data_IF_333342042831
#
_entry.id   IF_333342042831
#
_cell.length_a   1.000
_cell.length_b   1.000
_cell.length_c   1.000
_cell.angle_alpha   90.00
_cell.angle_beta   90.00
_cell.angle_gamma   90.00
#
_symmetry.space_group_name_H-M   'P 1'
#
loop_
_entity.id
_entity.type
_entity.pdbx_description
1 polymer ?
#
# COMPACT_ATOMS: atom_id res chain seq x y z
N UNK A 1 10.16 -9.07 -6.56
CA UNK A 1 10.03 -9.53 -5.21
C UNK A 1 10.52 -8.72 -4.19
N UNK A 2 10.28 -7.92 -3.27
CA UNK A 2 10.62 -7.02 -2.52
C UNK A 2 11.31 -7.91 -0.82
N UNK A 3 12.79 -7.81 -1.38
CA UNK A 3 13.67 -8.79 -0.43
C UNK A 3 13.24 -8.48 1.44
N UNK A 4 12.53 -9.72 1.82
CA UNK A 4 12.33 -9.29 2.99
C UNK A 4 13.71 -10.51 3.81
N UNK A 5 14.30 -10.32 4.67
CA UNK A 5 15.30 -10.54 5.38
C UNK A 5 14.76 -11.68 6.35
N UNK A 6 15.08 -13.10 6.43
CA UNK A 6 14.97 -14.23 7.39
C UNK A 6 15.99 -14.35 8.01
N UNK A 7 15.47 -14.88 9.59
CA UNK A 7 14.58 -15.01 10.46
C UNK A 7 14.15 -13.31 10.35
N UNK A 8 12.53 -13.34 10.34
CA UNK A 8 11.79 -12.00 10.92
C UNK A 8 12.03 -11.51 12.14
N UNK A 9 13.07 -11.06 13.07
CA UNK A 9 12.87 -11.11 14.14
C UNK A 9 11.75 -9.45 14.54
N UNK A 10 10.93 -9.97 15.83
CA UNK A 10 9.79 -8.65 15.99
C UNK A 10 10.48 -8.43 17.49
N UNK A 11 10.93 -7.03 17.01
CA UNK A 11 11.71 -6.27 18.28
C UNK A 11 10.61 -5.89 19.45
N UNK A 12 9.23 -5.86 19.62
CA UNK A 12 8.34 -5.63 20.79
C UNK A 12 7.91 -7.22 21.71
N UNK A 13 7.94 -7.61 20.61
CA UNK A 13 7.05 -9.09 21.40
C UNK A 13 8.54 -10.20 21.29
N UNK A 14 9.70 -10.02 20.76
CA UNK A 14 10.78 -11.16 20.66
C UNK A 14 10.18 -12.40 19.66
N UNK A 15 8.82 -12.58 19.17
CA UNK A 15 8.72 -13.42 17.84
C UNK A 15 9.62 -13.62 17.01
N UNK A 16 10.10 -14.85 16.03
CA UNK A 16 11.12 -14.70 15.31
C UNK A 16 10.22 -16.03 14.09
N UNK A 17 10.28 -15.51 12.92
CA UNK A 17 9.43 -16.48 12.04
C UNK A 17 10.02 -16.00 10.58
N UNK A 18 9.81 -17.87 10.22
CA UNK A 18 10.92 -17.76 8.60
C UNK A 18 9.86 -17.47 7.50
N UNK A 19 8.76 -17.16 7.30
CA UNK A 19 8.21 -16.98 6.40
C UNK A 19 7.22 -16.12 7.00
N UNK A 20 7.27 -14.75 5.51
CA UNK A 20 5.99 -13.65 5.80
C UNK A 20 4.69 -14.06 5.97
N UNK A 21 4.74 -14.74 5.65
CA UNK A 21 2.79 -15.43 5.71
C UNK A 21 2.71 -15.60 7.25
N UNK A 22 3.86 -16.22 7.90
CA UNK A 22 3.51 -16.16 9.36
C UNK A 22 3.58 -14.99 10.33
N UNK A 23 4.63 -14.33 9.98
CA UNK A 23 4.92 -13.14 10.31
C UNK A 23 2.98 -12.24 9.93
N UNK A 24 2.26 -12.24 9.00
CA UNK A 24 1.59 -11.43 8.91
C UNK A 24 0.42 -11.67 10.09
N UNK A 25 0.34 -13.12 10.60
CA UNK A 25 -0.41 -14.02 12.12
C UNK A 25 -0.17 -13.52 13.02
N UNK A 26 1.35 -12.70 13.36
CA UNK A 26 1.86 -12.96 14.65
C UNK A 26 1.42 -11.76 15.24
N UNK A 27 1.57 -11.59 16.72
CA UNK A 27 1.19 -10.72 17.87
C UNK A 27 1.77 -9.42 17.76
N UNK A 28 3.14 -9.66 16.75
CA UNK A 28 3.73 -8.19 16.55
C UNK A 28 2.73 -7.07 15.65
N UNK A 29 2.33 -8.40 14.53
CA UNK A 29 2.12 -7.14 13.38
C UNK A 29 0.67 -7.24 13.83
N UNK A 30 0.04 -7.69 14.44
CA UNK A 30 -1.51 -7.18 15.36
C UNK A 30 -1.13 -5.77 15.86
N UNK A 31 -0.30 -6.23 17.09
CA UNK A 31 0.32 -4.69 17.54
C UNK A 31 0.47 -3.42 16.74
N UNK A 32 1.39 -3.68 16.09
CA UNK A 32 1.78 -2.62 14.73
C UNK A 32 0.71 -2.28 13.73
N UNK A 33 -0.34 -2.99 13.50
CA UNK A 33 -1.79 -2.66 12.83
C UNK A 33 -2.45 -1.79 13.50
N UNK A 34 -2.69 -2.12 14.85
CA UNK A 34 -3.68 -1.17 15.80
C UNK A 34 -3.19 -0.06 16.53
N UNK A 35 -1.83 0.17 16.77
CA UNK A 35 -1.14 1.38 16.43
C UNK A 35 -1.49 2.13 15.45
N UNK A 36 -1.38 1.84 14.36
CA UNK A 36 -1.39 2.43 13.24
C UNK A 36 -2.68 2.95 12.85
N UNK A 37 -3.67 2.15 12.88
CA UNK A 37 -5.46 2.30 13.36
C UNK A 37 -5.81 4.00 14.18
N UNK A 38 -5.29 3.68 15.45
CA UNK A 38 -5.07 4.47 16.58
C UNK A 38 -4.41 5.82 15.66
N UNK A 39 -3.78 5.80 15.03
CA UNK A 39 -2.82 7.07 14.52
C UNK A 39 -3.60 7.98 14.52
N UNK A 40 -2.98 9.69 14.31
CA UNK A 40 -3.23 11.04 13.38
C UNK A 40 -3.25 10.40 12.13
N UNK A 41 -2.55 9.48 11.42
CA UNK A 41 -2.90 9.18 9.94
C UNK A 41 -3.92 9.37 9.18
N UNK A 42 -4.36 10.34 8.10
CA UNK A 42 -5.58 10.26 7.70
C UNK A 42 -5.65 8.92 6.82
N UNK A 43 -7.36 8.76 7.52
CA UNK A 43 -7.43 7.23 7.11
C UNK A 43 -8.45 7.29 5.66
N UNK A 44 -7.54 7.74 4.98
CA UNK A 44 -7.51 7.29 3.13
C UNK A 44 -7.26 7.01 2.56
N UNK A 45 -7.01 5.99 1.37
CA UNK A 45 -6.12 5.28 0.57
C UNK A 45 -4.88 6.65 -0.08
N UNK A 46 -3.94 6.26 0.11
CA UNK A 46 -2.55 7.08 -0.46
C UNK A 46 -3.03 7.17 -1.98
N UNK A 47 -3.46 6.73 -2.45
CA UNK A 47 -3.26 6.78 -4.32
C UNK A 47 -4.52 7.77 -4.15
N UNK A 48 -5.98 7.18 -4.77
CA UNK A 48 -6.74 7.47 -5.25
C UNK A 48 -7.76 8.17 -3.88
N UNK A 49 -7.08 8.59 -2.69
CA UNK A 49 -8.20 9.49 -1.69
C UNK A 49 -9.09 8.43 -1.08
N UNK A 50 -9.62 7.78 -1.88
CA UNK A 50 -11.07 6.61 -1.22
C UNK A 50 -10.78 6.27 -0.07
N UNK A 51 -11.68 5.92 1.14
CA UNK A 51 -11.76 5.99 2.02
C UNK A 51 -12.87 4.70 2.50
N UNK A 52 -13.32 3.87 1.55
CA UNK A 52 -13.88 2.54 1.86
C UNK A 52 -12.98 1.31 1.71
N UNK A 53 -12.83 0.02 2.29
CA UNK A 53 -12.44 -0.88 2.34
C UNK A 53 -10.88 -0.98 2.38
N UNK A 54 -10.09 -0.02 3.28
CA UNK A 54 -8.96 0.10 3.26
C UNK A 54 -7.93 -0.57 4.26
N UNK A 55 -6.69 -1.29 3.82
CA UNK A 55 -5.71 -2.21 3.70
C UNK A 55 -4.17 -1.51 4.38
N UNK A 56 -3.84 -1.70 5.19
CA UNK A 56 -2.74 -1.78 5.25
C UNK A 56 -1.25 -2.39 4.65
N UNK A 57 -0.59 -1.40 4.00
CA UNK A 57 0.62 -1.69 2.97
C UNK A 57 1.68 -0.86 3.16
N UNK A 58 3.00 -1.98 2.87
CA UNK A 58 4.50 -1.68 3.48
C UNK A 58 4.86 -0.83 2.03
N UNK A 59 4.69 0.42 2.74
CA UNK A 59 6.04 1.28 2.24
C UNK A 59 7.25 0.86 1.76
N UNK A 60 7.76 0.47 2.91
CA UNK A 60 9.08 -0.17 2.85
C UNK A 60 9.38 -1.76 3.67
N UNK A 61 9.64 -2.73 3.29
CA UNK A 61 10.17 -3.75 4.14
C UNK A 61 11.58 -3.57 4.38
N UNK A 62 12.44 -2.68 4.81
CA UNK A 62 13.73 -2.66 5.24
C UNK A 62 13.62 -2.91 6.68
N UNK A 63 12.67 -3.15 7.52
CA UNK A 63 12.60 -2.65 8.69
C UNK A 63 11.07 -3.90 9.36
N UNK A 64 11.08 -4.78 8.60
CA UNK A 64 10.32 -6.11 8.98
C UNK A 64 10.24 -6.30 10.32
N UNK A 65 9.32 -6.25 11.42
CA UNK A 65 9.12 -6.65 12.50
C UNK A 65 9.81 -5.86 13.64
N UNK A 66 10.22 -4.55 12.94
CA UNK A 66 10.57 -3.22 13.74
C UNK A 66 9.92 -2.08 12.91
N UNK A 67 8.92 -1.98 12.56
CA UNK A 67 8.42 -1.02 11.81
C UNK A 67 7.59 0.22 12.39
N UNK A 68 8.52 1.21 11.77
CA UNK A 68 7.91 2.26 12.35
C UNK A 68 6.83 3.02 11.08
N UNK A 69 5.54 3.57 12.31
CA UNK A 69 4.17 3.77 11.49
C UNK A 69 4.43 4.42 10.31
N UNK A 70 5.27 5.20 9.82
CA UNK A 70 5.87 6.11 8.70
C UNK A 70 5.91 4.92 7.70
N UNK A 71 6.58 3.72 7.78
CA UNK A 71 6.47 2.44 6.61
C UNK A 71 5.30 2.04 5.99
N UNK A 72 4.61 2.21 6.78
CA UNK A 72 3.16 2.09 6.67
C UNK A 72 2.05 3.23 5.71
N UNK A 73 0.93 2.67 4.87
CA UNK A 73 0.48 3.47 4.19
C UNK A 73 -1.69 2.59 4.71
N UNK A 74 -2.63 3.40 4.34
CA UNK A 74 -3.71 3.05 3.75
C UNK A 74 -3.64 3.16 1.79
N UNK A 75 -3.91 2.06 1.35
CA UNK A 75 -4.33 1.31 0.44
C UNK A 75 -5.78 0.81 0.17
N UNK A 76 -6.86 1.72 -0.70
CA UNK A 76 -8.19 0.60 -1.01
C UNK A 76 -7.46 -0.67 -1.94
N UNK A 77 -8.61 -1.63 -1.11
CA UNK A 77 -8.29 -2.90 -2.34
C UNK A 77 -7.86 -2.72 -3.65
N UNK A 78 -8.58 -1.69 -3.85
CA UNK A 78 -8.67 -1.80 -5.66
C UNK A 78 -7.06 -0.99 -6.01
N UNK A 79 -6.03 -0.62 -4.94
CA UNK A 79 -5.22 0.04 -5.70
C UNK A 79 -4.35 -1.13 -5.04
N UNK A 80 -4.52 -1.67 -3.96
CA UNK A 80 -3.71 -2.54 -3.35
C UNK A 80 -3.59 -3.78 -4.42
N UNK A 81 -5.08 -4.44 -5.61
CA UNK A 81 -4.22 -5.23 -6.51
C UNK A 81 -3.78 -4.94 -7.22
N UNK A 82 -4.25 -3.67 -7.62
CA UNK A 82 -3.31 -3.10 -8.99
C UNK A 82 -1.87 -3.00 -8.54
N UNK A 83 -1.53 -2.86 -7.42
CA UNK A 83 -0.31 -2.69 -7.05
C UNK A 83 0.11 -4.38 -7.12
N UNK A 84 -0.35 -5.44 -6.57
CA UNK A 84 0.20 -6.24 -6.67
C UNK A 84 0.31 -6.94 -8.07
N UNK A 85 -0.49 -6.65 -8.95
CA UNK A 85 -0.71 -7.13 -10.50
C UNK A 85 0.68 -6.28 -10.81
N UNK A 86 0.85 -5.22 -10.66
CA UNK A 86 2.31 -4.14 -11.46
C UNK A 86 3.46 -4.86 -10.74
N UNK A 87 3.16 -5.39 -9.40
CA UNK A 87 4.66 -6.28 -8.89
C UNK A 87 5.18 -7.60 -9.51
N UNK A 88 4.09 -8.14 -10.02
CA UNK A 88 3.53 -9.67 -10.56
C UNK A 88 5.13 -9.91 -11.91
N UNK A 89 4.94 -8.78 -12.48
CA UNK A 89 5.43 -8.60 -13.94
C UNK A 89 6.98 -8.48 -14.04
N UNK A 90 8.06 -8.87 -14.84
CA UNK A 90 9.36 -8.93 -14.80
C UNK A 90 10.20 -8.09 -14.22
N UNK A 91 10.26 -6.95 -13.94
CA UNK A 91 10.20 -5.87 -13.98
C UNK A 91 10.58 -5.77 -11.70
N UNK A 92 11.05 -6.26 -11.33
CA UNK A 92 11.02 -6.74 -10.09
C UNK A 92 11.66 -5.90 -9.24
N UNK A 93 12.48 -5.17 -9.62
CA UNK A 93 13.44 -3.94 -8.99
C UNK A 93 13.70 -2.64 -9.20
N UNK A 94 12.46 -2.29 -9.51
CA UNK A 94 12.55 -0.79 -8.80
C UNK A 94 10.53 -0.20 -8.89
N UNK A 95 9.92 -1.17 -8.67
CA UNK A 95 8.93 -0.85 -8.08
C UNK A 95 8.43 -0.99 -6.57
N UNK A 96 8.61 0.62 -6.16
CA UNK A 96 8.00 1.21 -4.55
C UNK A 96 6.93 1.93 -5.16
N UNK A 97 5.96 1.74 -4.30
CA UNK A 97 4.73 2.50 -3.97
C UNK A 97 5.18 4.23 -4.51
N UNK A 98 6.32 4.67 -4.70
CA UNK A 98 6.47 5.72 -5.03
C UNK A 98 6.70 5.45 -6.67
N UNK A 99 6.71 4.63 -7.48
CA UNK A 99 6.32 4.57 -8.59
C UNK A 99 5.02 4.49 -8.94
N UNK A 100 3.73 3.83 -8.10
CA UNK A 100 2.38 4.34 -8.67
C UNK A 100 1.89 5.55 -8.51
N UNK A 101 2.33 6.31 -7.55
CA UNK A 101 1.80 7.99 -7.44
C UNK A 101 2.20 9.18 -8.83
N UNK A 102 3.22 8.24 -9.40
CA UNK A 102 3.64 8.92 -10.66
C UNK A 102 3.16 8.15 -11.72
N UNK A 103 2.59 7.16 -11.88
CA UNK A 103 1.67 6.83 -12.94
C UNK A 103 0.27 7.23 -12.76
N UNK A 104 -0.09 6.73 -11.77
CA UNK A 104 -1.70 7.12 -11.27
C UNK A 104 -2.36 9.09 -11.04
N UNK A 105 -1.30 9.89 -10.37
CA UNK A 105 -1.35 11.62 -11.04
C UNK A 105 -1.14 11.78 -12.19
N UNK A 106 -0.51 11.62 -13.31
CA UNK A 106 -0.76 11.79 -14.63
C UNK A 106 -1.90 11.60 -15.23
N UNK A 107 -2.72 10.54 -15.12
CA UNK A 107 -4.52 10.46 -15.56
C UNK A 107 -5.31 11.47 -14.84
N UNK A 108 -5.53 11.99 -13.47
CA UNK A 108 -6.18 12.65 -13.02
C UNK A 108 -5.70 14.32 -13.39
N UNK A 109 -4.78 14.35 -13.89
CA UNK A 109 -4.07 16.03 -14.10
C UNK A 109 -4.11 16.12 -15.99
N UNK A 110 -4.36 15.47 -16.93
CA UNK A 110 -4.28 15.03 -18.17
C UNK A 110 -5.42 16.07 -18.84
N UNK A 111 -5.21 17.29 -19.65
CA UNK A 111 -6.49 17.92 -20.22
C UNK A 111 -7.59 17.16 -21.21
N UNK A 112 -7.38 15.71 -21.38
CA UNK A 112 -8.01 15.25 -22.16
C UNK A 112 -8.99 14.51 -21.27
N UNK A 113 -9.45 14.77 -20.16
CA UNK A 113 -10.74 13.90 -19.32
C UNK A 113 -11.64 14.71 -19.42
N UNK A 114 -11.49 16.02 -19.95
CA UNK A 114 -12.66 16.91 -19.82
C UNK A 114 -13.83 17.15 -21.29
N UNK A 115 -13.23 16.65 -21.89
CA UNK A 115 -14.34 16.27 -23.26
C UNK A 115 -14.52 14.74 -23.49
N UNK A 116 -16.01 14.84 -23.64
CA UNK A 116 -16.89 13.55 -23.82
C UNK A 116 -17.70 13.29 -22.91
N UNK A 117 -19.15 13.86 -22.76
CA UNK A 117 -20.05 13.74 -23.17
C UNK A 117 -20.97 14.77 -23.19
N UNK A 118 -20.99 15.66 -24.57
CA UNK A 118 -22.20 16.89 -24.79
C UNK A 118 -21.94 16.80 -26.02
N UNK A 119 -23.21 15.95 -26.66
CA UNK A 119 -24.44 16.22 -27.73
C UNK A 119 -25.10 15.07 -27.94
N UNK A 120 -26.46 15.53 -27.93
CA UNK A 120 -27.62 16.14 -27.91
C UNK A 120 -28.43 16.54 -27.80
N UNK A 121 -28.90 17.92 -27.32
CA UNK A 121 -29.98 19.04 -27.87
C UNK A 121 -31.29 18.29 -28.04
N UNK A 122 -32.11 18.52 -27.87
CA UNK A 122 -33.99 18.53 -27.82
C UNK A 122 -34.47 18.14 -28.99
N UNK A 123 -35.38 17.48 -29.34
CA UNK A 123 -36.70 17.57 -30.17
C UNK A 123 -37.51 17.08 -29.36
#
# INVERSE_FOLDING_TARGET
>A
MVKINFPINCSDTGESFTSYSEYLKSNHWKGVKDRFWASKFKKECNVCKRKNKLNLHHKSYKRVGNERLNDLVYLCESCHNKLHELLKGEYSQKLNLWNMNRRMRKRKDSPQSKYSINRNEEV
#
